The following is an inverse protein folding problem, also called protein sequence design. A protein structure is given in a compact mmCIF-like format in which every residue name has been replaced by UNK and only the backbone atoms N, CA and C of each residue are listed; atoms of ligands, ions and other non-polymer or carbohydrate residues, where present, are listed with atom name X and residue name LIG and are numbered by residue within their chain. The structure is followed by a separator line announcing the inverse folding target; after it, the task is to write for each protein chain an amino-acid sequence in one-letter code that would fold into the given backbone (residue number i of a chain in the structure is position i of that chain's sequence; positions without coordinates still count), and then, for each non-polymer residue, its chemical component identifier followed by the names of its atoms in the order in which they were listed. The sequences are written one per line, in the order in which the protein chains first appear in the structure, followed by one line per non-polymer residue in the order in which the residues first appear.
data_IF_928786607318
#
_entry.id   IF_928786607318
#
_cell.length_a   1.000
_cell.length_b   1.000
_cell.length_c   1.000
_cell.angle_alpha   90.00
_cell.angle_beta   90.00
_cell.angle_gamma   90.00
#
_symmetry.space_group_name_H-M   'P 1'
#
loop_
_entity.id
_entity.type
_entity.pdbx_description
1 polymer ?
#
# COMPACT_ATOMS: atom_id res chain seq x y z
N UNK A 1 -6.48 -11.86 11.08
CA UNK A 1 -5.14 -12.36 10.50
C UNK A 1 -5.85 -13.48 9.04
N UNK A 2 -4.93 -13.13 7.93
CA UNK A 2 -4.77 -13.87 6.97
C UNK A 2 -3.91 -15.33 7.20
N UNK A 3 -4.60 -16.44 6.84
CA UNK A 3 -3.57 -17.93 7.08
C UNK A 3 -3.56 -18.39 5.65
N UNK A 4 -2.34 -18.10 5.24
CA UNK A 4 -2.43 -18.59 3.22
C UNK A 4 -1.57 -20.34 3.77
N UNK A 5 -2.13 -20.72 3.32
CA UNK A 5 -2.07 -22.66 3.64
C UNK A 5 -1.00 -23.61 2.73
N UNK A 6 -0.10 -22.34 2.31
CA UNK A 6 0.50 -23.18 1.15
C UNK A 6 1.83 -21.88 1.41
N UNK A 7 3.31 -22.70 0.64
CA UNK A 7 4.46 -21.93 1.09
C UNK A 7 4.51 -21.40 -0.57
N UNK A 8 3.55 -21.06 -1.03
CA UNK A 8 3.61 -20.56 -2.58
C UNK A 8 3.47 -19.07 -2.38
N UNK A 9 4.83 -18.65 -2.57
CA UNK A 9 4.73 -16.60 -2.51
C UNK A 9 4.28 -16.33 -3.43
N UNK A 10 3.65 -16.72 -4.61
CA UNK A 10 2.02 -16.37 -5.46
C UNK A 10 1.15 -15.73 -4.72
N UNK A 11 0.69 -17.32 -3.84
CA UNK A 11 -0.89 -17.11 -3.48
C UNK A 11 -0.48 -15.97 -2.52
N UNK A 12 0.80 -16.03 -1.54
CA UNK A 12 0.67 -14.96 -0.63
C UNK A 12 0.79 -13.22 -1.69
N UNK A 13 1.56 -13.13 -2.46
CA UNK A 13 1.23 -11.97 -3.25
C UNK A 13 -0.07 -11.75 -3.70
N UNK A 14 -0.63 -12.51 -4.57
CA UNK A 14 -2.13 -12.63 -4.65
C UNK A 14 -3.10 -12.11 -3.27
N UNK A 15 -2.81 -12.85 -2.40
CA UNK A 15 -3.36 -12.62 -1.52
C UNK A 15 -3.09 -11.06 -0.50
N UNK A 16 -1.84 -10.60 -1.09
CA UNK A 16 -1.88 -9.23 -0.09
C UNK A 16 -2.65 -8.25 -1.38
N UNK A 17 -2.57 -8.41 -2.88
CA UNK A 17 -3.41 -7.47 -3.84
C UNK A 17 -4.85 -7.68 -3.57
N UNK A 18 -5.15 -8.69 -3.40
CA UNK A 18 -7.12 -8.90 -2.65
C UNK A 18 -7.36 -8.76 -1.35
N UNK A 19 -6.81 -8.54 -0.43
CA UNK A 19 -6.91 -8.03 1.01
C UNK A 19 -6.35 -7.23 1.41
N UNK A 20 -5.37 -6.36 0.81
CA UNK A 20 -4.75 -5.31 1.10
C UNK A 20 -2.81 -5.95 1.42
N UNK A 21 -2.58 -4.64 1.29
CA UNK A 21 -0.72 -4.55 2.05
C UNK A 21 -1.45 -4.76 3.80
N UNK A 22 -0.30 -5.15 4.38
CA UNK A 22 -0.29 -5.14 5.83
C UNK A 22 1.38 -5.23 6.36
N UNK A 23 1.71 -4.13 7.22
CA UNK A 23 3.53 -4.41 7.77
C UNK A 23 4.01 -5.39 8.70
N UNK A 24 2.97 -6.63 8.71
CA UNK A 24 2.95 -7.68 9.56
C UNK A 24 3.05 -8.68 8.41
N UNK A 25 4.62 -9.45 8.10
CA UNK A 25 4.46 -11.06 7.41
C UNK A 25 5.13 -11.96 8.37
N UNK A 26 4.71 -13.09 8.14
CA UNK A 26 4.96 -13.90 9.09
C UNK A 26 5.30 -15.19 8.61
N UNK A 27 6.74 -15.64 8.65
CA UNK A 27 6.28 -16.87 7.64
C UNK A 27 6.32 -18.21 9.23
N UNK A 28 5.44 -19.16 8.74
CA UNK A 28 5.34 -19.73 10.27
C UNK A 28 6.23 -20.73 10.44
N UNK A 29 6.13 -21.68 11.13
CA UNK A 29 6.89 -23.10 11.45
C UNK A 29 6.95 -24.18 10.35
N UNK A 30 5.59 -24.23 10.18
CA UNK A 30 5.37 -24.91 8.71
C UNK A 30 6.07 -24.67 7.46
N UNK A 31 6.69 -23.40 7.44
CA UNK A 31 7.18 -23.17 6.23
C UNK A 31 6.29 -21.84 5.36
N UNK A 32 4.64 -21.66 5.91
CA UNK A 32 3.34 -20.99 4.98
C UNK A 32 3.59 -19.92 5.71
N UNK A 33 2.51 -18.95 5.27
CA UNK A 33 2.24 -17.67 5.25
C UNK A 33 1.38 -16.77 6.30
N UNK A 34 1.61 -15.84 7.49
CA UNK A 34 0.09 -15.51 7.96
C UNK A 34 0.81 -13.67 7.70
N UNK A 35 -0.91 -13.11 7.67
CA UNK A 35 -0.49 -12.05 7.54
C UNK A 35 -1.52 -11.08 8.27
N UNK A 36 -1.26 -10.60 8.99
CA UNK A 36 -1.74 -9.81 9.90
C UNK A 36 -2.46 -8.58 9.95
N UNK A 37 -3.67 -8.33 10.31
CA UNK A 37 -4.36 -6.47 10.28
C UNK A 37 -4.73 -6.39 10.97
N UNK A 38 -5.30 -4.80 11.13
CA UNK A 38 -6.31 -5.10 12.29
C UNK A 38 -7.46 -5.43 12.53
N UNK A 39 -8.19 -6.24 13.46
CA UNK A 39 -9.58 -6.68 13.30
C UNK A 39 -10.47 -5.41 13.68
N UNK A 40 -11.69 -5.60 12.57
CA UNK A 40 -12.39 -5.11 11.92
C UNK A 40 -14.26 -5.89 12.40
N UNK A 41 -13.87 -6.41 13.45
CA UNK A 41 -15.44 -7.34 13.34
C UNK A 41 -15.03 -8.56 12.01
N UNK A 42 -14.22 -8.67 11.80
CA UNK A 42 -14.40 -9.80 10.87
C UNK A 42 -14.49 -11.18 11.65
N UNK A 43 -14.65 -12.24 11.59
CA UNK A 43 -15.12 -13.20 11.83
C UNK A 43 -14.25 -14.74 11.17
N UNK A 44 -13.94 -15.68 11.77
CA UNK A 44 -13.08 -16.90 11.68
C UNK A 44 -13.70 -17.30 9.96
N UNK A 45 -13.31 -17.31 8.79
CA UNK A 45 -14.17 -18.19 7.55
C UNK A 45 -12.55 -18.88 6.85
N UNK A 46 -12.74 -20.35 6.47
CA UNK A 46 -12.04 -21.19 6.56
C UNK A 46 -12.92 -21.50 4.58
N UNK A 47 -11.48 -20.98 3.84
CA UNK A 47 -11.96 -21.22 2.56
C UNK A 47 -12.81 -20.39 1.79
N UNK A 48 -12.93 -19.03 2.43
CA UNK A 48 -13.92 -18.46 1.71
C UNK A 48 -13.98 -18.42 0.42
N UNK A 49 -12.72 -19.08 0.00
CA UNK A 49 -12.89 -19.02 -2.00
C UNK A 49 -11.59 -20.17 -1.66
N UNK A 50 -13.19 -21.45 -2.06
CA UNK A 50 -12.65 -22.67 -2.26
C UNK A 50 -11.02 -22.84 -3.24
N UNK A 51 -11.02 -22.32 -4.03
CA UNK A 51 -9.92 -22.37 -5.13
C UNK A 51 -8.72 -21.78 -4.54
N UNK A 52 -8.56 -21.45 -3.58
CA UNK A 52 -7.60 -20.60 -3.03
C UNK A 52 -7.28 -20.77 -1.48
N UNK A 53 -5.76 -21.56 -1.39
CA UNK A 53 -5.66 -21.72 0.20
C UNK A 53 -5.54 -20.94 0.98
N UNK A 54 -6.31 -20.16 1.43
CA UNK A 54 -6.76 -18.56 2.10
C UNK A 54 -7.82 -19.02 3.23
N UNK A 55 -7.27 -18.99 4.51
CA UNK A 55 -8.01 -18.71 5.42
C UNK A 55 -8.46 -17.00 6.01
N UNK A 56 -9.50 -16.56 6.54
CA UNK A 56 -9.60 -15.57 7.22
C UNK A 56 -9.84 -15.78 8.95
N UNK A 57 -8.71 -15.88 9.69
CA UNK A 57 -8.76 -15.86 11.33
C UNK A 57 -9.12 -14.75 12.03
N UNK A 58 -10.33 -14.79 12.77
CA UNK A 58 -10.93 -13.38 13.16
C UNK A 58 -11.47 -13.68 14.39
N UNK A 59 -11.19 -12.92 15.71
CA UNK A 59 -11.76 -13.02 16.68
C UNK A 59 -10.57 -14.41 17.55
N UNK A 60 -9.68 -14.51 17.57
CA UNK A 60 -8.84 -15.45 18.49
C UNK A 60 -7.04 -15.28 18.74
N UNK A 61 -6.50 -15.90 18.52
CA UNK A 61 -5.22 -15.86 19.33
C UNK A 61 -4.27 -16.31 17.55
N UNK A 62 -3.01 -15.53 17.97
CA UNK A 62 -2.21 -15.90 16.80
C UNK A 62 -0.70 -16.57 17.66
N UNK A 63 -0.06 -17.00 16.72
CA UNK A 63 1.20 -17.53 16.96
C UNK A 63 2.35 -16.24 16.54
N UNK A 64 2.84 -15.45 17.37
CA UNK A 64 4.08 -15.01 16.85
C UNK A 64 5.57 -15.17 16.76
N UNK A 65 7.07 -14.89 15.86
CA UNK A 65 8.02 -14.87 16.10
C UNK A 65 8.51 -14.23 17.07
N UNK A 66 9.01 -14.87 17.80
CA UNK A 66 10.09 -16.01 17.31
C UNK A 66 9.67 -17.13 17.98
N UNK A 67 8.39 -17.50 17.95
CA UNK A 67 7.88 -18.43 19.07
C UNK A 67 8.32 -20.23 18.01
N UNK A 68 8.90 -21.05 18.76
CA UNK A 68 9.01 -22.39 18.66
C UNK A 68 7.53 -23.67 18.06
N UNK A 69 7.62 -24.01 17.09
CA UNK A 69 6.43 -25.22 16.74
C UNK A 69 7.16 -26.60 16.34
N UNK A 70 6.36 -27.66 16.49
CA UNK A 70 7.17 -28.51 15.27
C UNK A 70 6.98 -28.73 14.03
N UNK A 71 8.01 -28.20 13.89
CA UNK A 71 8.51 -27.60 12.11
C UNK A 71 9.49 -27.03 11.75
N UNK A 72 9.44 -25.85 12.66
CA UNK A 72 10.68 -24.82 13.13
C UNK A 72 9.85 -23.91 13.95
N UNK A 73 10.46 -22.30 13.42
CA UNK A 73 10.44 -21.43 14.48
C UNK A 73 9.51 -20.75 13.17
N UNK A 74 8.45 -19.72 13.73
CA UNK A 74 7.98 -18.86 13.01
C UNK A 74 9.33 -17.11 13.31
N UNK A 75 8.82 -16.91 12.02
CA UNK A 75 9.70 -15.72 11.39
C UNK A 75 9.40 -14.41 10.85
N UNK A 76 9.45 -13.44 10.89
CA UNK A 76 9.36 -12.09 10.32
C UNK A 76 9.53 -12.13 9.09
N UNK A 77 9.09 -12.28 8.25
CA UNK A 77 9.85 -12.04 6.73
C UNK A 77 9.57 -10.14 6.67
N UNK A 78 8.08 -9.26 6.76
CA UNK A 78 8.37 -8.52 7.35
C UNK A 78 7.45 -7.54 8.37
N UNK A 79 8.55 -6.82 9.06
CA UNK A 79 7.89 -6.31 10.32
C UNK A 79 8.09 -6.65 11.74
N UNK A 80 7.95 -6.38 12.68
CA UNK A 80 8.14 -6.56 14.23
C UNK A 80 6.45 -6.64 14.74
N UNK A 81 6.89 -6.93 16.12
CA UNK A 81 6.10 -6.36 16.93
C UNK A 81 5.63 -4.93 17.45
N UNK A 82 7.02 -4.38 16.82
CA UNK A 82 6.63 -2.71 17.16
C UNK A 82 5.57 -2.27 16.48
N UNK A 83 5.21 -2.61 15.04
CA UNK A 83 4.07 -2.60 13.89
C UNK A 83 3.12 -3.12 14.09
N UNK A 84 2.79 -3.24 15.52
CA UNK A 84 1.36 -3.60 15.70
C UNK A 84 0.24 -2.44 15.69
N UNK A 85 0.72 -1.04 15.92
CA UNK A 85 -0.26 -0.30 15.82
C UNK A 85 -0.44 0.56 14.84
N UNK A 86 -0.02 -0.13 14.16
CA UNK A 86 0.20 0.39 12.46
C UNK A 86 -0.31 -0.80 11.66
N UNK A 87 -0.85 -1.76 12.19
CA UNK A 87 -1.67 -2.65 11.10
C UNK A 87 -3.07 -2.14 10.80
N UNK A 88 -3.33 -2.35 9.00
CA UNK A 88 -4.17 -1.98 7.95
C UNK A 88 -5.11 -2.77 8.41
N UNK A 89 -6.59 -2.57 7.81
CA UNK A 89 -7.62 -3.14 8.23
C UNK A 89 -7.71 -3.97 6.77
N UNK A 90 -8.54 -5.26 6.69
CA UNK A 90 -8.38 -5.71 5.32
C UNK A 90 -9.03 -5.50 4.53
N UNK A 91 -9.12 -5.35 3.44
CA UNK A 91 -9.80 -4.65 2.47
C UNK A 91 -11.59 -6.15 2.06
N UNK A 92 -12.78 -5.70 1.97
CA UNK A 92 -13.39 -6.76 1.93
C UNK A 92 -13.32 -7.28 0.72
N UNK A 93 -13.34 -8.53 0.03
CA UNK A 93 -13.46 -8.99 -1.05
C UNK A 93 -14.97 -8.38 -1.85
N UNK A 94 -14.93 -8.17 -3.24
CA UNK A 94 -16.20 -7.44 -3.73
C UNK A 94 -17.19 -8.54 -3.80
N UNK A 95 -17.84 -8.78 -3.02
CA UNK A 95 -18.90 -9.47 -2.69
C UNK A 95 -20.39 -8.82 -1.35
N UNK A 96 -21.31 -8.38 -1.41
CA UNK A 96 -21.99 -7.61 -0.31
C UNK A 96 -21.44 -6.29 0.44
N UNK A 97 -21.81 -5.40 0.38
CA UNK A 97 -22.19 -4.47 1.29
C UNK A 97 -23.35 -4.90 1.88
N UNK A 98 -23.70 -4.45 2.91
CA UNK A 98 -24.80 -4.46 3.65
C UNK A 98 -25.27 -2.77 3.27
N UNK A 99 -25.83 -2.12 3.26
CA UNK A 99 -26.26 -0.70 3.50
C UNK A 99 -26.07 -0.72 5.48
N UNK A 100 -25.87 0.21 5.49
CA UNK A 100 -26.51 0.52 6.88
C UNK A 100 -25.50 0.18 7.89
N UNK A 101 -24.56 0.92 9.02
CA UNK A 101 -24.97 2.57 9.34
C UNK A 101 -23.59 2.68 10.09
N UNK A 102 -23.16 4.06 10.30
CA UNK A 102 -22.29 4.99 10.40
C UNK A 102 -21.80 4.48 12.15
N UNK A 103 -20.62 4.41 12.59
CA UNK A 103 -20.20 4.75 13.82
C UNK A 103 -18.70 4.82 13.93
N UNK A 104 -18.04 6.56 14.05
CA UNK A 104 -17.27 6.63 14.99
C UNK A 104 -15.87 6.01 15.58
N UNK A 105 -14.75 6.71 14.97
CA UNK A 105 -13.12 6.15 15.28
C UNK A 105 -12.54 7.52 14.98
N UNK A 106 -12.98 9.03 15.57
CA UNK A 106 -11.91 10.00 15.06
C UNK A 106 -11.51 10.28 16.64
N UNK A 107 -10.23 9.86 16.59
CA UNK A 107 -9.54 10.05 17.73
C UNK A 107 -8.14 8.96 17.78
N UNK A 108 -6.62 9.25 17.44
CA UNK A 108 -6.46 9.98 18.33
C UNK A 108 -5.07 11.04 17.02
N UNK A 109 -5.23 12.10 16.96
CA UNK A 109 -3.85 12.74 16.46
C UNK A 109 -4.26 14.48 16.18
N UNK A 110 -4.86 14.83 17.31
CA UNK A 110 -5.11 16.63 17.67
C UNK A 110 -4.45 17.30 18.15
N UNK A 111 -3.14 17.42 18.34
CA UNK A 111 -2.03 17.89 19.21
C UNK A 111 -0.84 18.57 18.59
N UNK A 112 -0.27 19.41 17.79
CA UNK A 112 -0.02 19.99 17.19
C UNK A 112 -0.48 21.52 16.07
N UNK A 113 0.29 22.41 15.95
CA UNK A 113 -0.57 23.39 14.88
C UNK A 113 -0.37 23.25 13.81
N UNK A 114 -0.37 22.29 13.30
CA UNK A 114 -0.29 21.88 11.85
C UNK A 114 -1.22 20.63 11.54
N UNK A 115 -1.79 19.96 12.71
CA UNK A 115 -2.58 18.56 12.29
C UNK A 115 -3.58 18.83 11.70
N UNK A 116 -4.50 20.21 12.28
CA UNK A 116 -5.62 19.96 12.33
C UNK A 116 -5.91 20.85 10.48
N UNK A 117 -4.69 21.59 10.44
CA UNK A 117 -4.89 22.27 8.95
C UNK A 117 -4.95 20.95 8.05
N UNK A 118 -3.91 19.96 8.52
CA UNK A 118 -3.73 18.80 6.95
C UNK A 118 -5.03 18.18 7.39
N UNK A 119 -5.71 17.97 8.38
CA UNK A 119 -7.11 17.26 8.41
C UNK A 119 -7.96 18.10 7.66
N UNK A 120 -8.35 19.64 7.64
CA UNK A 120 -9.26 20.20 7.33
C UNK A 120 -9.46 20.00 5.74
N UNK A 121 -7.62 20.24 5.52
CA UNK A 121 -7.52 20.42 3.55
C UNK A 121 -7.12 18.81 3.20
N UNK A 122 -7.43 17.46 3.94
CA UNK A 122 -7.76 16.09 3.74
C UNK A 122 -9.39 16.31 2.63
N UNK A 123 -10.20 16.87 3.58
CA UNK A 123 -11.32 16.86 3.74
C UNK A 123 -12.00 17.92 2.70
N UNK A 124 -11.20 19.12 2.93
CA UNK A 124 -11.55 20.15 1.39
C UNK A 124 -11.21 19.60 0.19
N UNK A 125 -10.10 18.97 0.09
CA UNK A 125 -9.82 18.25 -1.09
C UNK A 125 -10.76 17.03 -1.79
N UNK A 126 -11.40 16.73 -0.80
CA UNK A 126 -12.81 15.66 -1.10
C UNK A 126 -13.72 16.09 -1.58
N UNK A 127 -14.00 17.37 -0.80
CA UNK A 127 -15.58 18.19 -1.00
C UNK A 127 -15.32 18.78 -2.59
N UNK A 128 -13.63 19.24 -2.94
CA UNK A 128 -14.05 20.12 -4.04
C UNK A 128 -14.38 19.10 -5.35
N UNK A 129 -14.12 18.10 -5.69
CA UNK A 129 -14.48 17.46 -6.30
C UNK A 129 -15.92 16.85 -6.92
N UNK A 130 -16.30 17.46 -5.49
CA UNK A 130 -18.33 17.92 -6.02
C UNK A 130 -19.03 19.51 -6.13
N UNK A 131 -17.74 20.22 -5.71
CA UNK A 131 -18.07 21.94 -5.74
C UNK A 131 -18.60 22.08 -6.94
N UNK A 132 -19.25 22.77 -7.43
CA UNK A 132 -19.91 23.50 -8.48
C UNK A 132 -18.89 24.45 -8.28
N UNK A 133 -18.45 25.22 -7.43
CA UNK A 133 -17.75 26.60 -7.38
C UNK A 133 -17.15 26.86 -5.70
N UNK A 134 -15.90 27.82 -5.95
CA UNK A 134 -15.43 28.39 -4.47
C UNK A 134 -16.26 28.88 -3.74
N UNK A 135 -17.03 29.42 -3.90
CA UNK A 135 -18.03 29.47 -2.93
C UNK A 135 -18.79 28.43 -2.36
N UNK A 136 -19.63 27.40 -3.17
CA UNK A 136 -19.97 26.22 -2.44
C UNK A 136 -18.91 25.29 -1.77
N UNK A 137 -17.55 25.11 -2.73
CA UNK A 137 -16.40 24.78 -1.39
C UNK A 137 -16.40 25.71 -0.28
N UNK A 138 -16.12 26.52 -0.33
CA UNK A 138 -16.05 27.77 0.97
C UNK A 138 -17.13 27.45 2.13
N UNK A 139 -18.18 27.34 1.36
CA UNK A 139 -19.39 26.55 2.77
C UNK A 139 -19.09 25.26 2.94
N UNK A 140 -19.06 24.39 2.71
CA UNK A 140 -19.01 22.99 2.78
C UNK A 140 -17.15 22.80 3.76
N UNK A 141 -16.70 23.44 3.43
CA UNK A 141 -15.45 23.59 4.28
C UNK A 141 -15.18 24.00 5.74
N UNK A 142 -16.30 25.32 6.01
CA UNK A 142 -17.00 25.87 7.19
C UNK A 142 -17.85 25.15 8.13
N UNK A 143 -18.82 24.23 6.95
CA UNK A 143 -19.46 23.47 7.77
C UNK A 143 -18.77 22.35 8.73
N UNK A 144 -17.49 21.74 7.86
CA UNK A 144 -16.72 20.54 8.49
C UNK A 144 -15.85 21.09 9.30
N UNK A 145 -15.33 22.01 9.12
CA UNK A 145 -14.58 23.16 10.50
C UNK A 145 -15.18 23.04 11.58
N UNK A 146 -16.30 23.46 11.98
CA UNK A 146 -17.31 23.40 12.95
C UNK A 146 -17.86 22.13 13.47
N UNK A 147 -18.01 20.90 12.93
CA UNK A 147 -18.45 19.92 12.87
C UNK A 147 -17.12 19.28 13.23
N UNK A 148 -16.45 19.22 13.11
CA UNK A 148 -15.07 18.24 13.07
C UNK A 148 -13.89 18.79 13.68
N UNK A 149 -13.67 20.04 14.11
CA UNK A 149 -12.38 20.64 14.62
C UNK A 149 -12.35 20.88 16.10
N UNK A 150 -11.79 20.65 16.88
CA UNK A 150 -11.95 21.25 18.08
C UNK A 150 -10.33 21.59 18.67
N UNK A 151 -10.18 22.80 19.03
CA UNK A 151 -11.43 24.27 18.71
C UNK A 151 -11.26 24.47 17.02
N UNK A 152 -12.16 25.25 16.59
CA UNK A 152 -12.85 25.26 15.07
C UNK A 152 -11.01 26.20 15.11
N UNK A 153 -10.83 26.10 13.13
CA UNK A 153 -9.88 27.28 13.04
C UNK A 153 -10.64 28.49 12.47
N UNK A 154 -9.69 29.29 12.89
CA UNK A 154 -10.46 30.44 12.20
C UNK A 154 -11.21 30.82 10.67
N UNK A 155 -11.87 32.09 10.34
CA UNK A 155 -12.18 32.01 9.15
C UNK A 155 -11.16 32.17 7.98
N UNK A 156 -9.81 32.84 8.77
CA UNK A 156 -9.08 33.15 7.64
C UNK A 156 -8.16 32.39 7.00
N UNK A 157 -7.77 31.03 8.14
CA UNK A 157 -7.41 29.50 7.71
C UNK A 157 -8.20 29.08 7.42
N UNK A 158 -9.84 28.76 7.77
CA UNK A 158 -10.70 27.99 6.44
C UNK A 158 -10.54 28.50 4.72
N UNK A 159 -11.09 29.69 4.49
CA UNK A 159 -10.45 30.41 3.70
C UNK A 159 -9.58 30.02 2.99
N UNK A 160 -8.23 30.34 3.03
CA UNK A 160 -7.02 29.47 2.84
C UNK A 160 -6.64 28.14 2.18
N UNK A 161 -7.55 27.53 3.06
CA UNK A 161 -7.62 26.11 3.28
C UNK A 161 -8.52 25.46 2.22
N UNK A 162 -9.81 26.23 2.31
CA UNK A 162 -10.77 26.24 0.92
C UNK A 162 -10.31 26.66 -0.59
N UNK A 163 -9.14 27.74 -0.46
CA UNK A 163 -8.90 28.31 -2.09
C UNK A 163 -7.70 27.07 -2.07
N UNK A 164 -6.65 26.75 -1.19
CA UNK A 164 -5.49 25.94 -1.62
C UNK A 164 -6.50 25.02 -2.49
N UNK A 165 -7.34 24.29 -1.87
CA UNK A 165 -8.01 22.49 -2.01
C UNK A 165 -8.57 22.65 -3.94
N UNK A 166 -9.37 24.20 -3.87
CA UNK A 166 -9.56 24.96 -4.74
C UNK A 166 -8.75 24.68 -6.37
N UNK A 167 -7.58 25.05 -5.52
CA UNK A 167 -6.53 25.59 -6.52
C UNK A 167 -5.65 23.88 -7.05
N UNK A 168 -5.72 23.23 -6.40
CA UNK A 168 -5.48 21.25 -6.69
C UNK A 168 -6.44 21.18 -7.15
N UNK A 169 -7.92 21.38 -7.56
CA UNK A 169 -9.23 20.66 -8.51
C UNK A 169 -9.26 21.25 -9.73
N UNK A 170 -8.64 22.90 -9.57
CA UNK A 170 -8.77 23.58 -11.23
C UNK A 170 -6.99 22.89 -12.03
N UNK A 171 -6.25 22.72 -11.21
CA UNK A 171 -4.60 22.57 -11.44
C UNK A 171 -4.80 20.95 -12.61
N UNK A 172 -6.06 20.30 -12.01
CA UNK A 172 -5.71 18.74 -11.89
C UNK A 172 -4.81 17.81 -11.09
N UNK A 173 -4.66 19.08 -10.48
CA UNK A 173 -3.75 18.34 -9.14
C UNK A 173 -4.52 17.30 -7.43
N UNK A 174 -5.88 17.70 -7.77
CA UNK A 174 -6.52 16.73 -7.06
C UNK A 174 -6.85 15.49 -6.92
N UNK A 175 -6.04 14.65 -6.24
CA UNK A 175 -6.03 13.43 -6.43
C UNK A 175 -6.68 12.51 -5.53
N UNK A 176 -7.28 13.50 -4.86
CA UNK A 176 -8.26 12.62 -3.37
C UNK A 176 -9.36 11.63 -4.31
N UNK A 177 -9.46 10.26 -3.60
CA UNK A 177 -10.36 9.55 -4.16
C UNK A 177 -10.47 9.17 -5.54
N UNK A 178 -9.21 9.34 -6.04
CA UNK A 178 -8.46 8.89 -7.47
C UNK A 178 -8.21 7.51 -7.38
N UNK A 179 -8.14 6.64 -6.83
CA UNK A 179 -7.44 5.43 -6.36
C UNK A 179 -6.09 5.79 -6.44
N UNK A 180 -5.21 4.65 -6.39
CA UNK A 180 -3.50 4.71 -5.91
C UNK A 180 -2.54 4.92 -7.34
N UNK A 181 -1.60 5.88 -7.43
CA UNK A 181 -1.26 6.60 -8.26
C UNK A 181 0.39 6.16 -8.52
N UNK A 182 0.70 5.93 -9.75
CA UNK A 182 2.28 5.98 -9.62
C UNK A 182 3.15 7.78 -10.21
N UNK A 183 3.17 8.76 -9.80
CA UNK A 183 3.92 9.86 -9.94
C UNK A 183 5.20 9.59 -10.19
N UNK A 184 5.52 9.88 -11.63
CA UNK A 184 7.28 10.11 -12.11
C UNK A 184 7.34 11.81 -12.30
N UNK A 185 8.81 11.27 -12.51
CA UNK A 185 9.28 13.40 -12.70
C UNK A 185 9.88 12.72 -14.39
N UNK A 186 9.75 13.80 -15.47
CA UNK A 186 9.61 13.72 -16.60
C UNK A 186 11.31 13.29 -16.52
N UNK A 187 12.30 13.56 -15.93
CA UNK A 187 13.73 13.13 -15.60
C UNK A 187 13.96 11.21 -15.53
N UNK A 188 13.05 10.81 -15.19
CA UNK A 188 12.84 9.40 -14.74
C UNK A 188 12.39 8.77 -15.74
N UNK A 189 11.29 9.30 -16.45
CA UNK A 189 11.29 8.74 -17.76
C UNK A 189 12.14 8.93 -18.94
N UNK A 190 12.73 9.80 -19.05
CA UNK A 190 14.16 10.16 -20.19
C UNK A 190 15.54 9.25 -19.60
N UNK A 191 15.33 9.15 -18.00
CA UNK A 191 16.06 7.85 -17.94
C UNK A 191 16.63 6.89 -18.38
N UNK A 192 15.08 6.30 -19.38
CA UNK A 192 15.15 5.22 -19.92
C UNK A 192 15.17 5.12 -21.41
N UNK A 193 15.01 6.67 -21.57
CA UNK A 193 15.04 7.14 -23.07
C UNK A 193 16.86 7.18 -23.51
N UNK A 194 17.35 6.36 -24.81
CA UNK A 194 19.02 6.04 -25.35
C UNK A 194 19.85 7.42 -25.91
N UNK A 195 20.78 8.03 -25.16
CA UNK A 195 21.05 9.03 -25.36
C UNK A 195 21.81 8.93 -26.56
N UNK A 196 22.31 8.10 -27.22
CA UNK A 196 23.22 7.50 -28.46
C UNK A 196 21.65 7.12 -29.40
N UNK A 197 20.72 7.43 -29.23
CA UNK A 197 19.50 6.95 -30.52
C UNK A 197 19.78 5.35 -30.24
N UNK A 198 20.30 4.23 -29.69
CA UNK A 198 19.93 2.42 -29.80
C UNK A 198 19.53 2.23 -28.62
N UNK A 199 18.17 2.00 -28.49
CA UNK A 199 16.96 1.68 -27.32
C UNK A 199 17.79 0.29 -26.89
N UNK A 200 18.42 0.33 -25.41
CA UNK A 200 18.63 -1.08 -24.34
C UNK A 200 17.50 -2.23 -24.70
N UNK A 201 17.57 -3.29 -24.98
CA UNK A 201 16.59 -3.81 -25.28
C UNK A 201 15.44 -4.40 -24.17
N UNK A 202 16.53 -4.25 -23.17
CA UNK A 202 15.59 -4.54 -21.77
C UNK A 202 15.06 -2.76 -21.28
N UNK A 203 14.86 -1.39 -21.54
CA UNK A 203 14.58 -0.44 -21.41
C UNK A 203 13.35 -0.66 -21.44
N UNK A 204 12.44 -0.49 -22.15
CA UNK A 204 11.17 -0.53 -21.87
C UNK A 204 10.41 -1.60 -20.76
N UNK A 205 10.73 -2.85 -21.02
CA UNK A 205 10.68 -3.98 -19.92
C UNK A 205 10.97 -3.52 -17.97
N UNK A 206 12.26 -2.98 -18.32
CA UNK A 206 12.69 -2.34 -16.62
C UNK A 206 11.84 -1.34 -16.49
N UNK A 207 11.41 -0.44 -17.18
CA UNK A 207 10.28 0.97 -16.81
C UNK A 207 9.04 0.45 -16.94
N UNK A 208 8.80 -1.16 -17.28
CA UNK A 208 7.21 -1.32 -16.97
C UNK A 208 7.52 -1.95 -15.43
N UNK A 209 8.48 -2.72 -15.16
CA UNK A 209 8.53 -3.70 -14.00
C UNK A 209 8.77 -2.53 -12.93
N UNK A 210 9.57 -1.41 -13.03
CA UNK A 210 9.81 -0.87 -12.30
C UNK A 210 8.17 0.15 -11.54
N UNK A 211 8.10 0.76 -12.29
CA UNK A 211 6.33 0.79 -12.19
C UNK A 211 5.11 -0.12 -11.33
N UNK A 212 5.54 -1.85 -11.65
CA UNK A 212 4.68 -2.35 -11.48
C UNK A 212 5.03 -2.55 -9.57
N UNK A 213 6.80 -2.91 -9.42
CA UNK A 213 7.27 -2.81 -8.58
C UNK A 213 6.86 -1.62 -7.03
N UNK A 214 6.71 -0.44 -8.13
CA UNK A 214 6.01 0.22 -7.14
C UNK A 214 4.78 0.57 -6.87
N UNK A 215 4.15 -0.07 -7.72
CA UNK A 215 2.37 -0.42 -7.41
C UNK A 215 1.95 -1.39 -6.05
N UNK A 216 3.07 -2.25 -6.35
CA UNK A 216 2.93 -3.16 -5.74
C UNK A 216 3.79 -3.03 -3.99
N UNK A 217 4.89 -2.30 -3.67
CA UNK A 217 6.03 -2.11 -2.73
C UNK A 217 6.24 -0.79 -2.52
N UNK A 218 5.68 0.53 -3.09
CA UNK A 218 6.30 2.00 -3.24
C UNK A 218 5.93 2.60 -1.49
N UNK A 219 5.19 1.67 -0.50
CA UNK A 219 5.43 2.34 0.73
C UNK A 219 6.23 1.16 1.58
N UNK A 220 6.83 0.54 0.95
CA UNK A 220 8.10 -0.34 2.08
C UNK A 220 9.28 0.54 1.64
N UNK A 221 9.98 0.27 2.57
CA UNK A 221 11.33 0.34 2.54
C UNK A 221 12.31 -0.41 2.18
N UNK A 222 11.69 -1.96 1.97
CA UNK A 222 12.30 -3.25 1.41
C UNK A 222 11.63 -3.99 0.79
N UNK A 223 12.45 -4.64 -0.04
CA UNK A 223 10.96 -5.67 -0.64
C UNK A 223 11.85 -6.62 -1.28
N UNK A 224 11.30 -7.65 -1.70
CA UNK A 224 11.43 -8.73 -2.62
C UNK A 224 10.79 -8.79 -4.12
N UNK A 225 12.17 -8.94 -5.18
CA UNK A 225 11.89 -9.39 -6.38
C UNK A 225 11.96 -10.54 -6.78
N UNK A 226 10.79 -11.91 -7.02
CA UNK A 226 10.87 -13.32 -6.78
C UNK A 226 11.09 -13.32 -8.41
N UNK A 227 12.05 -14.63 -8.33
CA UNK A 227 11.94 -14.69 -10.10
C UNK A 227 10.90 -15.37 -10.71
N UNK A 228 9.73 -15.36 -9.53
CA UNK A 228 8.37 -16.27 -9.98
C UNK A 228 7.37 -15.53 -10.82
N UNK A 229 7.64 -14.17 -10.23
CA UNK A 229 7.07 -13.06 -11.08
C UNK A 229 6.98 -13.21 -12.24
N UNK A 230 7.76 -13.18 -13.02
CA UNK A 230 7.69 -13.62 -14.58
C UNK A 230 6.39 -14.38 -15.21
N UNK A 231 6.39 -14.90 -14.12
CA UNK A 231 4.66 -15.88 -15.08
C UNK A 231 3.67 -14.87 -15.16
N UNK A 232 3.38 -14.45 -13.89
CA UNK A 232 2.42 -13.45 -13.50
C UNK A 232 2.45 -11.91 -14.65
N UNK A 233 3.82 -11.86 -15.28
CA UNK A 233 4.05 -10.99 -16.37
C UNK A 233 3.63 -11.55 -18.00
N UNK A 234 3.78 -12.48 -18.19
CA UNK A 234 3.65 -13.92 -19.17
C UNK A 234 4.85 -13.58 -19.68
N UNK A 235 6.21 -13.25 -19.04
CA UNK A 235 7.42 -12.76 -19.53
C UNK A 235 8.48 -14.24 -19.61
N UNK A 236 8.84 -14.68 -20.16
CA UNK A 236 9.87 -15.56 -20.16
C UNK A 236 10.81 -15.17 -18.82
N UNK A 237 11.88 -16.07 -18.72
CA UNK A 237 12.62 -15.84 -17.15
C UNK A 237 13.56 -14.99 -17.59
N UNK A 238 14.17 -14.96 -18.86
CA UNK A 238 15.50 -14.41 -19.35
C UNK A 238 15.26 -13.06 -19.48
N UNK A 239 13.66 -12.65 -20.07
CA UNK A 239 13.39 -11.25 -20.06
C UNK A 239 13.02 -10.36 -18.75
N UNK A 240 12.78 -10.90 -18.32
CA UNK A 240 12.58 -10.63 -16.84
C UNK A 240 13.90 -10.24 -15.46
N UNK A 241 14.86 -11.48 -15.99
CA UNK A 241 16.21 -11.52 -15.42
C UNK A 241 16.96 -9.89 -15.91
N UNK A 242 16.58 -10.05 -17.27
CA UNK A 242 17.08 -9.03 -18.04
C UNK A 242 16.85 -7.39 -17.94
N UNK A 243 15.38 -7.19 -18.01
CA UNK A 243 14.50 -6.13 -17.21
C UNK A 243 15.11 -5.68 -15.73
N UNK A 244 15.22 -6.75 -14.65
CA UNK A 244 15.84 -6.28 -12.95
C UNK A 244 17.08 -6.09 -13.31
N UNK A 245 17.72 -6.90 -13.58
CA UNK A 245 19.72 -6.86 -13.44
C UNK A 245 19.77 -5.11 -14.49
N UNK A 246 18.83 -4.70 -15.56
CA UNK A 246 18.99 -3.61 -15.85
C UNK A 246 18.75 -2.22 -14.76
N UNK A 247 17.43 -2.59 -14.30
CA UNK A 247 16.86 -1.48 -13.00
C UNK A 247 17.88 -1.93 -11.93
N UNK A 248 18.57 -2.52 -11.47
CA UNK A 248 19.78 -2.50 -10.78
C UNK A 248 20.79 -1.64 -11.19
N UNK A 249 21.56 -1.93 -12.36
CA UNK A 249 22.36 -1.49 -12.91
C UNK A 249 22.02 0.49 -13.04
N UNK A 250 20.86 0.70 -13.26
CA UNK A 250 20.61 2.00 -12.93
C UNK A 250 20.27 2.68 -11.80
N UNK A 251 20.44 1.98 -11.21
CA UNK A 251 20.90 2.29 -9.52
C UNK A 251 18.95 2.19 -9.00
N UNK A 252 18.14 2.36 -10.23
CA UNK A 252 16.82 2.32 -9.59
C UNK A 252 15.96 0.89 -8.62
N UNK A 253 16.67 -0.35 -8.67
CA UNK A 253 16.27 -1.07 -7.97
C UNK A 253 17.82 -1.62 -6.90
N UNK A 254 18.17 -1.14 -5.59
CA UNK A 254 19.52 -1.26 -5.35
C UNK A 254 19.02 -2.50 -4.05
N UNK A 255 20.14 -3.30 -4.17
CA UNK A 255 20.18 -4.54 -3.27
C UNK A 255 20.67 -4.19 -1.99
N UNK A 256 20.01 -4.21 -0.62
CA UNK A 256 20.01 -3.63 0.56
C UNK A 256 20.63 -5.19 1.10
N UNK A 257 20.51 -6.21 0.50
CA UNK A 257 21.01 -7.29 1.26
C UNK A 257 21.45 -8.68 -0.18
N UNK A 258 22.24 -8.98 -0.35
CA UNK A 258 22.51 -9.79 -1.47
C UNK A 258 22.27 -11.27 -1.02
N UNK A 259 21.94 -12.16 -1.98
CA UNK A 259 21.15 -13.49 -1.59
C UNK A 259 22.58 -14.19 -1.09
N UNK A 260 22.02 -14.87 0.03
CA UNK A 260 22.79 -16.16 0.41
C UNK A 260 22.66 -17.32 0.35
N UNK A 261 23.04 -18.38 1.31
CA UNK A 261 22.72 -19.51 0.74
C UNK A 261 21.20 -19.82 1.04
N UNK A 262 20.44 -19.34 1.64
CA UNK A 262 19.10 -19.68 1.86
C UNK A 262 18.60 -18.78 2.05
N UNK A 263 19.24 -17.53 1.70
CA UNK A 263 17.89 -16.00 2.00
C UNK A 263 18.24 -15.43 0.61
N UNK A 264 16.84 -14.97 0.55
CA UNK A 264 16.46 -14.00 -1.24
C UNK A 264 17.22 -12.58 -0.91
N UNK A 265 17.67 -12.05 -2.30
CA UNK A 265 18.35 -10.57 -2.23
C UNK A 265 17.26 -9.68 -1.49
N UNK A 266 17.11 -8.60 -1.03
CA UNK A 266 16.26 -7.77 -0.67
C UNK A 266 16.68 -6.27 -1.29
N UNK A 267 15.76 -5.75 -1.86
CA UNK A 267 15.64 -4.92 -3.20
C UNK A 267 15.02 -3.63 -2.04
N UNK A 268 15.48 -2.27 -2.74
CA UNK A 268 14.67 -0.92 -2.28
C UNK A 268 14.93 -0.37 -3.21
N UNK A 269 13.92 0.62 -3.48
CA UNK A 269 14.36 2.19 -4.46
C UNK A 269 15.19 2.83 -4.40
#
# INVERSE_FOLDING_TARGET
MLDIDTRNENTLADAIEKFGPSPIIIRTASKKFHVWYRHNGEKRSIRPDKQTPIDILGGGYAVAPPSNANGGQYEFIEGSLSDLSSLSFMRAPPAQMPLGTPQNGLSEQVAGEGGRNDALFKIALQMARGATGMEGLFESVSNANISTMEPPLTDSEVIRIAASAWDYQQAGKNWSGSGRKIVKNFDEIDAFIPKDGKPHKSAPDAAFLLDLLRRLHFERKTFFVANAMHEKLGWSRKRFTAARSYLECMGKLRIVRPKGKDVPTVYGF
#
